data_IF_608328238801
#
_entry.id   IF_608328238801
#
_cell.length_a   1.000
_cell.length_b   1.000
_cell.length_c   1.000
_cell.angle_alpha   90.00
_cell.angle_beta   90.00
_cell.angle_gamma   90.00
#
_symmetry.space_group_name_H-M   'P 1'
#
loop_
_entity.id
_entity.type
_entity.pdbx_description
1 polymer ?
#
# COMPACT_ATOMS: atom_id res chain seq x y z
N UNK A 1 -0.89 -22.18 25.10
CA UNK A 1 -0.72 -22.23 23.39
C UNK A 1 -2.85 -22.69 23.70
N UNK A 2 -3.72 -22.36 23.25
CA UNK A 2 -4.88 -23.15 22.86
C UNK A 2 -5.02 -23.94 22.77
N UNK A 3 -6.00 -24.86 23.18
CA UNK A 3 -6.08 -26.39 23.04
C UNK A 3 -6.58 -26.73 21.58
N UNK A 4 -7.83 -26.09 21.21
CA UNK A 4 -8.12 -26.34 19.61
C UNK A 4 -7.87 -25.30 18.48
N UNK A 5 -7.76 -25.41 17.18
CA UNK A 5 -7.71 -24.34 16.38
C UNK A 5 -8.70 -24.57 15.39
N UNK A 6 -9.53 -23.52 15.21
CA UNK A 6 -10.84 -24.04 14.22
C UNK A 6 -10.55 -23.53 12.97
N UNK A 7 -10.15 -24.32 11.99
CA UNK A 7 -10.36 -24.14 10.37
C UNK A 7 -11.31 -24.56 9.55
N UNK A 8 -11.95 -22.94 9.49
CA UNK A 8 -13.37 -23.17 8.51
C UNK A 8 -13.41 -23.70 6.97
N UNK A 9 -13.56 -25.29 6.55
CA UNK A 9 -13.76 -26.14 5.41
C UNK A 9 -15.30 -25.20 4.80
N UNK A 10 -15.82 -24.65 5.52
CA UNK A 10 -17.61 -24.07 5.16
C UNK A 10 -17.18 -23.23 3.60
N UNK A 11 -18.11 -23.92 2.45
CA UNK A 11 -18.01 -23.49 1.25
C UNK A 11 -16.84 -24.41 0.43
N UNK A 12 -16.56 -25.09 0.84
CA UNK A 12 -15.07 -26.16 -0.17
C UNK A 12 -15.90 -27.45 0.04
N UNK A 13 -16.04 -27.92 -1.50
CA UNK A 13 -16.44 -28.82 -1.78
C UNK A 13 -15.40 -30.04 -2.18
N UNK A 14 -14.13 -29.82 -1.92
CA UNK A 14 -13.26 -30.42 -1.81
C UNK A 14 -11.92 -30.14 -1.77
N UNK A 15 -10.81 -30.82 -0.71
CA UNK A 15 -9.80 -30.09 -0.62
C UNK A 15 -8.67 -30.45 -1.60
N UNK A 16 -7.61 -30.20 -2.28
CA UNK A 16 -6.68 -30.39 -3.33
C UNK A 16 -5.10 -30.61 -1.88
N UNK A 17 -4.23 -30.90 -2.92
CA UNK A 17 -3.06 -31.39 -2.32
C UNK A 17 -2.31 -30.27 -1.15
N UNK A 18 -2.33 -29.24 -2.00
CA UNK A 18 -1.80 -28.35 -1.63
C UNK A 18 -2.28 -27.64 0.03
N UNK A 19 -3.95 -27.99 0.23
CA UNK A 19 -4.51 -27.79 1.34
C UNK A 19 -4.08 -28.93 1.91
N UNK A 20 -3.96 -30.57 1.71
CA UNK A 20 -3.77 -31.17 2.85
C UNK A 20 -2.33 -31.27 3.22
N UNK A 21 -1.17 -31.05 2.61
CA UNK A 21 -0.26 -30.70 3.07
C UNK A 21 0.07 -29.41 4.07
N UNK A 22 -1.04 -28.25 3.75
CA UNK A 22 -0.61 -27.74 5.19
C UNK A 22 -1.79 -27.90 6.82
N UNK A 23 -2.59 -28.44 6.23
CA UNK A 23 -3.36 -28.99 7.55
C UNK A 23 -2.13 -30.26 8.13
N UNK A 24 -1.37 -31.02 7.16
CA UNK A 24 -0.42 -32.02 7.86
C UNK A 24 0.74 -31.42 8.47
N UNK A 25 1.18 -30.38 7.94
CA UNK A 25 2.08 -29.19 8.52
C UNK A 25 1.75 -28.88 9.35
N UNK A 26 0.92 -27.93 9.74
CA UNK A 26 0.10 -27.77 10.64
C UNK A 26 -0.60 -28.51 12.22
N UNK A 27 -0.97 -29.75 11.74
CA UNK A 27 -1.09 -30.85 12.77
C UNK A 27 0.35 -31.27 13.60
N UNK A 28 1.43 -31.32 12.76
CA UNK A 28 2.86 -31.43 12.80
C UNK A 28 3.55 -30.41 13.31
N UNK A 29 3.36 -29.38 13.25
CA UNK A 29 4.06 -27.99 13.69
C UNK A 29 5.04 -28.00 15.12
N UNK A 30 4.29 -28.84 16.06
CA UNK A 30 4.31 -28.25 17.22
C UNK A 30 4.97 -27.12 17.93
N UNK A 31 4.91 -26.23 16.66
CA UNK A 31 5.38 -24.88 17.24
C UNK A 31 6.69 -24.50 17.06
N UNK A 32 7.69 -25.67 17.12
CA UNK A 32 9.04 -25.04 17.76
C UNK A 32 9.78 -24.39 16.36
N UNK A 33 9.23 -24.79 15.29
CA UNK A 33 9.99 -23.90 14.18
C UNK A 33 8.39 -23.09 13.63
N UNK A 34 8.80 -21.36 13.30
CA UNK A 34 7.58 -20.85 12.37
C UNK A 34 7.27 -21.39 11.34
N UNK A 35 6.05 -21.75 11.02
CA UNK A 35 5.60 -21.64 9.28
C UNK A 35 5.07 -20.30 8.85
N UNK A 36 5.53 -20.16 7.90
CA UNK A 36 5.62 -18.82 6.73
C UNK A 36 4.72 -18.98 5.38
N UNK A 37 3.74 -18.55 5.16
CA UNK A 37 3.08 -18.04 3.69
C UNK A 37 3.64 -16.66 2.91
N UNK A 38 3.62 -17.30 1.81
CA UNK A 38 3.97 -15.55 1.04
C UNK A 38 2.58 -14.54 1.11
N UNK A 39 3.22 -13.54 1.24
CA UNK A 39 1.55 -12.74 0.92
C UNK A 39 0.97 -12.46 -0.36
N UNK A 40 1.94 -13.04 -1.48
CA UNK A 40 1.20 -13.15 -2.87
C UNK A 40 0.82 -14.53 -3.41
N UNK A 41 0.69 -15.05 -2.45
CA UNK A 41 -0.25 -16.39 -2.14
C UNK A 41 -1.98 -16.29 -2.57
N UNK A 42 -2.71 -16.16 -3.39
CA UNK A 42 -4.21 -15.68 -3.06
C UNK A 42 -4.81 -16.69 -2.00
N UNK A 43 -6.23 -16.15 -1.86
CA UNK A 43 -6.61 -16.08 -0.15
C UNK A 43 -7.11 -17.42 -0.18
N UNK A 44 -7.53 -18.07 -1.60
CA UNK A 44 -8.19 -19.46 -1.58
C UNK A 44 -7.05 -19.95 -1.50
N UNK A 45 -5.85 -19.95 -1.44
CA UNK A 45 -4.76 -21.04 -1.17
C UNK A 45 -4.31 -20.79 0.43
N UNK A 46 -4.89 -20.31 0.85
CA UNK A 46 -4.69 -19.76 2.76
C UNK A 46 -5.36 -20.78 3.75
N UNK A 47 -6.13 -21.82 3.16
CA UNK A 47 -7.07 -22.32 4.04
C UNK A 47 -8.11 -21.58 4.72
N UNK A 48 -8.41 -20.55 4.97
CA UNK A 48 -9.49 -19.29 5.55
C UNK A 48 -8.54 -19.01 6.67
N UNK A 49 -7.22 -19.36 7.09
CA UNK A 49 -6.56 -18.88 8.24
C UNK A 49 -5.73 -17.36 8.32
N UNK A 50 -6.79 -16.68 7.51
CA UNK A 50 -6.24 -15.17 7.54
C UNK A 50 -6.20 -14.61 9.12
N UNK A 51 -7.37 -14.85 9.75
CA UNK A 51 -6.83 -14.76 11.12
C UNK A 51 -6.40 -15.10 12.14
N UNK A 52 -5.29 -15.59 11.74
CA UNK A 52 -4.37 -16.60 12.09
C UNK A 52 -2.58 -16.39 12.04
N UNK A 53 -2.73 -15.02 11.41
CA UNK A 53 -1.68 -14.81 10.69
C UNK A 53 -0.85 -12.88 11.02
N UNK A 54 0.11 -13.56 11.25
CA UNK A 54 1.32 -11.82 11.94
C UNK A 54 1.75 -11.59 10.82
N UNK A 55 2.03 -10.76 10.23
CA UNK A 55 2.77 -10.08 9.14
C UNK A 55 4.25 -9.88 9.89
N UNK A 56 5.37 -10.08 9.13
CA UNK A 56 7.19 -10.07 9.16
C UNK A 56 7.17 -9.09 8.04
N UNK A 57 6.83 -8.74 7.08
CA UNK A 57 7.36 -8.49 5.49
C UNK A 57 6.87 -9.19 4.38
N UNK A 58 7.12 -9.59 4.17
CA UNK A 58 6.64 -10.61 2.92
C UNK A 58 6.21 -11.93 2.77
N UNK A 59 6.23 -12.16 4.03
CA UNK A 59 5.76 -13.62 4.72
C UNK A 59 4.69 -12.93 5.68
N UNK A 60 3.62 -13.73 6.08
CA UNK A 60 2.61 -14.37 7.15
C UNK A 60 3.25 -15.72 8.07
N UNK A 61 3.84 -15.28 9.27
CA UNK A 61 3.80 -16.10 9.81
C UNK A 61 2.23 -16.50 10.52
N UNK A 62 1.93 -18.41 10.58
CA UNK A 62 1.09 -18.90 11.29
C UNK A 62 1.32 -19.00 12.40
N UNK A 63 0.23 -18.66 13.47
CA UNK A 63 0.32 -18.65 15.03
C UNK A 63 -1.34 -19.40 15.18
N UNK A 64 -1.20 -20.13 16.56
CA UNK A 64 -2.72 -20.82 17.00
C UNK A 64 -3.31 -19.62 17.60
N UNK A 65 -3.63 -18.67 17.61
CA UNK A 65 -4.01 -17.24 18.09
C UNK A 65 -4.81 -16.69 17.10
N UNK A 66 -5.83 -16.25 17.56
CA UNK A 66 -6.33 -15.22 16.84
C UNK A 66 -6.24 -13.81 16.67
N UNK A 67 -5.47 -13.55 15.57
CA UNK A 67 -4.58 -12.76 15.75
C UNK A 67 -5.61 -11.36 15.47
N UNK A 68 -6.73 -11.34 14.55
CA UNK A 68 -7.60 -10.49 14.14
C UNK A 68 -8.60 -9.97 15.62
N UNK A 69 -8.84 -10.93 16.32
CA UNK A 69 -9.27 -10.86 17.64
C UNK A 69 -8.32 -10.10 18.88
N UNK A 70 -7.02 -9.82 18.31
CA UNK A 70 -6.09 -9.51 18.96
C UNK A 70 -5.81 -8.32 19.06
N UNK A 71 -6.04 -8.04 18.00
CA UNK A 71 -5.95 -6.80 16.57
C UNK A 71 -4.16 -6.74 16.62
N UNK A 72 -3.38 -8.10 16.25
CA UNK A 72 -2.39 -8.48 16.47
C UNK A 72 -1.30 -8.75 15.01
N UNK A 73 -2.18 -8.41 14.05
CA UNK A 73 -1.97 -8.57 12.42
C UNK A 73 -0.54 -8.07 11.83
N UNK A 74 0.36 -7.31 12.24
CA UNK A 74 1.67 -7.41 12.25
C UNK A 74 2.23 -7.24 13.51
N UNK A 75 3.49 -7.59 13.42
CA UNK A 75 4.33 -8.01 14.39
C UNK A 75 5.70 -7.09 13.89
N UNK A 76 5.21 -5.75 14.22
CA UNK A 76 6.03 -4.51 14.53
C UNK A 76 8.14 -4.70 14.27
N UNK A 77 8.03 -4.90 15.83
CA UNK A 77 9.48 -5.07 15.76
C UNK A 77 10.50 -5.96 14.90
N UNK A 78 9.99 -7.34 14.80
CA UNK A 78 10.32 -8.10 13.38
C UNK A 78 10.12 -7.90 11.73
N UNK A 79 9.01 -6.60 12.27
CA UNK A 79 9.15 -6.25 10.41
C UNK A 79 10.01 -5.20 10.12
N UNK A 80 10.14 -4.31 11.36
CA UNK A 80 10.51 -3.44 11.40
C UNK A 80 12.77 -3.76 10.88
N UNK A 81 12.92 -4.70 12.09
CA UNK A 81 14.56 -5.38 11.96
C UNK A 81 14.70 -5.99 10.48
N UNK A 82 13.25 -7.03 9.77
CA UNK A 82 13.51 -7.38 8.43
C UNK A 82 13.54 -6.11 7.68
N UNK A 83 13.10 -4.99 7.26
CA UNK A 83 12.93 -4.48 6.05
C UNK A 83 14.22 -2.94 6.33
N UNK A 84 14.43 -3.11 7.67
CA UNK A 84 15.88 -1.76 7.50
C UNK A 84 16.82 -2.46 7.68
N UNK A 85 17.12 -3.58 8.41
CA UNK A 85 18.60 -4.30 8.63
C UNK A 85 19.07 -5.61 7.83
N UNK A 86 17.60 -6.13 7.17
CA UNK A 86 18.34 -7.51 6.32
C UNK A 86 17.60 -7.48 4.94
N UNK A 87 16.77 -7.08 4.32
CA UNK A 87 16.25 -7.08 3.07
C UNK A 87 17.40 -5.88 2.66
N UNK A 88 17.48 -6.30 1.16
CA UNK A 88 18.27 -5.63 0.09
C UNK A 88 17.40 -5.13 -1.27
N UNK A 89 17.59 -3.66 -1.54
CA UNK A 89 16.48 -2.92 -2.44
C UNK A 89 17.86 -3.41 -3.93
N UNK A 90 18.32 -4.16 -3.82
CA UNK A 90 19.25 -4.64 -5.78
C UNK A 90 19.76 -3.12 -6.12
N UNK A 91 19.79 -1.87 -5.69
CA UNK A 91 20.38 -0.72 -6.51
C UNK A 91 19.19 0.49 -6.99
N UNK A 92 17.87 -0.23 -6.33
CA UNK A 92 17.14 1.30 -7.02
C UNK A 92 16.93 2.41 -6.92
N UNK A 93 17.83 2.79 -5.60
CA UNK A 93 18.35 4.03 -5.45
C UNK A 93 19.37 4.90 -6.20
N UNK A 94 19.40 4.07 -7.19
CA UNK A 94 20.61 4.42 -8.58
C UNK A 94 20.16 5.16 -9.78
N UNK A 95 20.27 6.82 -9.93
CA UNK A 95 19.75 7.22 -11.03
C UNK A 95 19.88 6.39 -12.65
N UNK A 96 18.94 6.23 -13.47
CA UNK A 96 18.89 6.32 -14.76
C UNK A 96 19.02 4.48 -14.89
N UNK A 97 18.55 3.93 -13.82
CA UNK A 97 18.17 2.34 -14.09
C UNK A 97 16.80 2.25 -14.66
N UNK A 98 16.71 0.96 -15.55
CA UNK A 98 15.26 0.52 -16.07
C UNK A 98 14.41 0.12 -15.44
N UNK A 99 13.66 -0.21 -14.78
CA UNK A 99 12.47 -0.96 -14.44
C UNK A 99 11.63 -1.82 -14.73
N UNK A 100 11.61 -2.76 -15.77
CA UNK A 100 10.57 -3.42 -16.14
C UNK A 100 9.26 -3.11 -15.34
N UNK A 101 8.00 -3.22 -15.94
CA UNK A 101 6.94 -3.15 -14.86
C UNK A 101 6.83 -4.47 -14.01
N UNK A 102 6.90 -5.85 -13.95
CA UNK A 102 7.18 -6.45 -12.88
C UNK A 102 8.08 -6.12 -11.59
N UNK A 103 8.97 -5.73 -12.27
CA UNK A 103 10.27 -5.21 -10.82
C UNK A 103 9.20 -3.61 -10.08
N UNK A 104 9.03 -2.85 -10.91
CA UNK A 104 8.10 -1.64 -11.44
C UNK A 104 6.74 -1.84 -10.13
N UNK A 105 5.96 -2.82 -10.38
CA UNK A 105 5.19 -3.54 -9.77
C UNK A 105 5.38 -4.31 -7.95
N UNK A 106 6.30 -5.12 -7.97
CA UNK A 106 7.31 -5.24 -6.75
C UNK A 106 7.40 -4.16 -6.08
N UNK A 107 8.45 -2.95 -6.35
CA UNK A 107 8.91 -1.95 -6.24
C UNK A 107 7.74 -1.11 -5.14
N UNK A 108 6.62 -1.25 -5.66
CA UNK A 108 5.21 -0.77 -5.21
C UNK A 108 5.09 -1.33 -4.22
N UNK A 109 5.13 -2.71 -4.18
CA UNK A 109 4.50 -4.07 -3.17
C UNK A 109 5.20 -3.83 -1.72
N UNK A 110 6.96 -3.26 -2.19
CA UNK A 110 7.61 -3.28 -1.06
C UNK A 110 7.51 -1.87 -0.23
N UNK A 111 7.02 -0.60 -0.83
CA UNK A 111 6.51 0.59 -0.38
C UNK A 111 5.49 0.55 0.40
N UNK A 112 4.44 -0.29 -0.17
CA UNK A 112 2.98 -0.52 0.81
C UNK A 112 3.69 -1.34 1.95
N UNK A 113 4.71 -1.95 1.63
CA UNK A 113 5.33 -2.79 3.31
C UNK A 113 5.50 -1.80 4.62
N UNK A 114 6.30 -0.51 4.08
CA UNK A 114 6.81 0.32 4.72
C UNK A 114 5.66 1.13 5.38
N UNK A 115 4.58 1.57 4.54
CA UNK A 115 3.47 2.17 4.89
C UNK A 115 2.99 1.25 5.66
N UNK A 116 2.38 0.39 5.94
CA UNK A 116 1.76 -0.25 6.60
C UNK A 116 2.86 -0.82 7.91
N UNK A 117 4.05 -1.07 8.05
CA UNK A 117 4.78 -0.89 9.32
C UNK A 117 4.59 0.67 9.59
N UNK A 118 4.67 1.53 9.39
CA UNK A 118 5.00 3.18 9.72
C UNK A 118 3.37 2.98 10.35
N UNK A 119 2.35 2.44 9.77
CA UNK A 119 1.15 2.60 10.62
C UNK A 119 0.97 1.92 11.74
N UNK A 120 1.36 0.71 11.71
CA UNK A 120 1.62 -0.29 13.04
C UNK A 120 2.68 0.90 14.01
N UNK A 121 3.61 1.05 13.57
CA UNK A 121 4.83 2.19 14.51
C UNK A 121 3.51 3.08 15.50
N UNK A 122 3.00 3.50 14.56
CA UNK A 122 2.25 5.05 14.76
C UNK A 122 0.88 4.26 16.05
N UNK A 123 0.18 3.42 15.78
CA UNK A 123 -0.75 2.69 16.62
C UNK A 123 -0.29 2.69 17.89
N UNK A 124 1.24 2.34 17.95
CA UNK A 124 2.34 1.89 19.06
C UNK A 124 2.80 2.75 19.75
N UNK A 125 2.36 4.61 19.21
CA UNK A 125 3.07 5.01 19.60
C UNK A 125 4.54 5.44 19.64
N UNK A 126 5.06 4.78 18.70
CA UNK A 126 6.96 4.61 18.18
C UNK A 126 6.95 5.15 16.57
N UNK A 127 6.64 6.85 17.09
CA UNK A 127 6.47 7.63 16.33
C UNK A 127 8.23 7.71 15.32
N UNK A 128 9.18 7.75 16.28
CA UNK A 128 10.56 8.45 15.39
C UNK A 128 10.63 7.33 14.82
N UNK A 129 10.78 5.93 15.12
CA UNK A 129 10.54 4.67 14.07
C UNK A 129 10.16 4.70 12.65
N UNK A 130 8.68 4.99 13.28
CA UNK A 130 7.52 5.44 12.17
C UNK A 130 7.73 6.40 10.78
N UNK A 131 8.83 7.42 11.28
CA UNK A 131 9.14 8.65 10.36
C UNK A 131 10.22 8.03 9.90
N UNK A 132 11.29 7.13 10.57
CA UNK A 132 12.40 6.70 10.06
C UNK A 132 12.63 5.52 9.01
N UNK A 133 11.28 4.56 9.40
CA UNK A 133 10.66 3.57 8.01
C UNK A 133 10.48 4.34 6.94
N UNK A 134 9.53 5.40 6.78
CA UNK A 134 8.59 6.27 5.60
C UNK A 134 10.38 6.95 4.99
N UNK A 135 11.28 7.10 5.93
CA UNK A 135 12.40 7.89 5.30
C UNK A 135 13.18 6.98 4.61
N UNK A 136 13.27 6.13 5.38
CA UNK A 136 14.32 4.57 4.12
C UNK A 136 13.98 4.34 3.32
N UNK A 137 12.27 4.19 3.38
CA UNK A 137 11.81 3.68 2.21
C UNK A 137 11.97 4.88 1.12
N UNK A 138 11.76 5.81 1.15
CA UNK A 138 12.31 7.00 0.20
C UNK A 138 13.30 7.16 -0.54
N UNK A 139 14.48 6.55 0.76
CA UNK A 139 15.75 6.64 0.03
C UNK A 139 16.08 5.52 -0.83
N UNK A 140 15.58 4.27 -0.15
CA UNK A 140 15.58 3.20 -1.00
C UNK A 140 14.51 2.79 -2.23
N UNK A 141 13.93 3.46 -1.89
CA UNK A 141 12.50 3.10 -2.97
C UNK A 141 12.23 4.58 -3.98
N UNK A 142 13.36 5.55 -4.81
CA UNK A 142 12.90 6.75 -4.55
C UNK A 142 12.07 7.45 -5.36
N UNK A 143 11.11 8.16 -5.55
CA UNK A 143 10.18 8.74 -6.84
C UNK A 143 10.74 8.84 -8.07
N UNK A 144 12.42 8.78 -8.45
CA UNK A 144 12.94 9.24 -9.52
C UNK A 144 12.58 8.10 -10.47
N UNK A 145 13.13 7.08 -9.89
CA UNK A 145 13.19 5.66 -10.34
C UNK A 145 11.83 4.95 -10.41
N UNK A 146 10.79 5.21 -8.89
CA UNK A 146 9.74 4.16 -8.63
C UNK A 146 8.71 5.18 -8.36
N UNK A 147 7.82 5.99 -9.40
CA UNK A 147 7.26 6.92 -8.96
C UNK A 147 6.30 7.08 -7.89
N UNK A 148 5.71 7.37 -6.96
CA UNK A 148 4.24 7.75 -6.28
C UNK A 148 3.91 7.66 -7.22
N UNK A 149 2.74 6.55 -6.50
CA UNK A 149 1.20 6.37 -7.69
C UNK A 149 0.09 6.74 -6.35
N UNK A 150 -1.11 6.95 -6.60
CA UNK A 150 -2.79 7.11 -5.84
C UNK A 150 -2.35 5.85 -4.30
N UNK A 151 -1.63 5.04 -4.18
CA UNK A 151 -1.49 4.21 -2.97
C UNK A 151 -0.64 5.23 -1.83
N UNK A 152 0.33 6.00 -2.70
CA UNK A 152 1.50 6.95 -1.81
C UNK A 152 0.75 8.04 -1.01
N UNK A 153 -1.04 7.97 -1.31
CA UNK A 153 -1.25 9.25 -0.44
C UNK A 153 -1.71 8.38 0.68
N UNK A 154 -1.43 7.37 0.97
CA UNK A 154 -1.36 6.76 2.83
C UNK A 154 -0.54 7.14 3.52
N UNK A 155 1.18 6.98 2.55
CA UNK A 155 2.36 7.66 2.98
C UNK A 155 2.09 9.05 3.41
N UNK A 156 1.51 9.80 2.59
CA UNK A 156 1.47 11.63 2.88
C UNK A 156 0.55 11.78 4.24
N UNK A 157 -0.69 10.92 4.18
CA UNK A 157 -0.94 10.62 5.84
C UNK A 157 -0.37 10.62 7.06
N UNK A 158 0.47 9.54 6.93
CA UNK A 158 1.18 9.19 7.81
C UNK A 158 2.27 10.16 8.23
N UNK A 159 2.86 10.81 7.26
CA UNK A 159 3.54 12.01 7.27
C UNK A 159 3.25 13.14 8.47
N UNK A 160 1.86 13.48 7.40
CA UNK A 160 1.20 14.77 8.22
C UNK A 160 0.88 14.22 9.58
N UNK A 161 0.69 12.94 10.14
CA UNK A 161 0.19 12.40 11.56
C UNK A 161 1.16 12.20 12.51
N UNK A 162 2.59 12.16 11.93
CA UNK A 162 3.42 12.43 12.21
C UNK A 162 3.76 13.61 12.97
N UNK A 163 3.85 14.72 12.03
CA UNK A 163 4.22 15.96 12.27
C UNK A 163 5.44 16.72 11.01
N UNK A 164 5.60 15.58 10.12
CA UNK A 164 6.26 15.87 9.08
C UNK A 164 5.94 16.46 7.72
N UNK A 165 5.18 17.73 8.14
CA UNK A 165 3.97 18.35 6.96
C UNK A 165 4.67 18.39 5.71
N UNK A 166 6.20 19.10 5.50
CA UNK A 166 6.87 19.18 4.23
C UNK A 166 6.84 17.65 3.39
N UNK A 167 6.96 16.87 4.08
CA UNK A 167 7.45 15.36 3.49
C UNK A 167 5.69 15.03 2.92
N UNK A 168 4.77 15.09 3.80
CA UNK A 168 3.60 14.88 3.51
C UNK A 168 2.97 15.60 2.33
N UNK A 169 3.60 17.09 2.14
CA UNK A 169 3.10 17.93 1.17
C UNK A 169 3.96 17.61 -0.31
N UNK A 170 5.24 17.00 -0.18
CA UNK A 170 5.77 16.21 -1.13
C UNK A 170 5.06 15.36 -1.96
N UNK A 171 5.35 14.44 -0.88
CA UNK A 171 4.11 13.23 -1.98
C UNK A 171 3.14 13.22 -2.52
N UNK A 172 2.21 14.43 -1.82
CA UNK A 172 1.00 14.61 -2.28
C UNK A 172 1.06 15.54 -3.60
N UNK A 173 1.54 16.93 -3.60
CA UNK A 173 2.09 17.31 -4.77
C UNK A 173 2.37 16.46 -6.20
N UNK A 174 3.14 15.33 -5.63
CA UNK A 174 3.58 14.75 -6.46
C UNK A 174 2.35 13.54 -7.67
N UNK A 175 1.64 13.35 -6.92
CA UNK A 175 0.24 12.64 -6.57
C UNK A 175 -0.65 13.12 -7.50
N UNK A 176 -0.91 14.59 -6.75
CA UNK A 176 -1.90 15.92 -7.68
C UNK A 176 -1.09 16.17 -8.90
N UNK A 177 0.01 16.52 -8.76
CA UNK A 177 0.06 16.59 -10.54
C UNK A 177 -0.18 15.28 -11.30
N UNK A 178 0.33 14.29 -11.05
CA UNK A 178 -0.30 13.13 -11.82
C UNK A 178 -1.28 13.60 -12.20
N UNK A 179 -2.30 13.78 -11.51
CA UNK A 179 -3.78 13.23 -11.19
C UNK A 179 -4.35 14.50 -12.63
N UNK A 180 -3.58 15.39 -12.43
CA UNK A 180 -3.93 16.99 -13.12
C UNK A 180 -3.48 16.44 -14.17
N UNK A 181 -2.15 16.29 -14.33
CA UNK A 181 -1.74 15.38 -16.55
C UNK A 181 -2.73 13.93 -16.77
N UNK A 182 -3.06 13.49 -15.86
CA UNK A 182 -4.05 12.59 -16.71
C UNK A 182 -5.01 13.40 -17.24
N UNK A 183 -5.95 13.93 -15.98
CA UNK A 183 -6.80 15.13 -16.22
C UNK A 183 -7.00 15.53 -17.57
N UNK A 184 -6.14 16.84 -17.74
CA UNK A 184 -5.93 17.46 -18.25
C UNK A 184 -5.97 16.72 -19.82
N UNK A 185 -4.61 15.43 -19.93
CA UNK A 185 -4.15 14.69 -21.38
C UNK A 185 -5.94 14.16 -21.90
N UNK A 186 -6.54 13.40 -21.28
CA UNK A 186 -8.24 12.43 -21.38
C UNK A 186 -8.29 14.27 -21.94
N UNK A 187 -8.74 15.14 -21.26
CA UNK A 187 -9.54 16.92 -21.65
C UNK A 187 -9.16 17.17 -22.86
N UNK A 188 -7.69 16.79 -23.43
CA UNK A 188 -7.23 17.17 -24.22
C UNK A 188 -7.58 16.47 -25.83
N UNK A 189 -7.80 15.26 -25.51
CA UNK A 189 -8.04 14.00 -26.46
C UNK A 189 -9.63 14.88 -27.51
N UNK A 190 -9.64 14.13 -28.84
CA UNK A 190 -10.69 14.32 -29.73
C UNK A 190 -11.95 13.32 -28.93
N UNK A 191 -13.32 13.80 -29.33
CA UNK A 191 -14.16 13.27 -28.86
C UNK A 191 -14.31 11.82 -29.12
N UNK A 192 -13.90 11.18 -30.39
CA UNK A 192 -14.25 9.51 -30.19
C UNK A 192 -12.88 8.72 -29.13
N UNK A 193 -12.14 9.64 -29.33
CA UNK A 193 -11.14 8.97 -28.02
C UNK A 193 -11.42 9.40 -26.59
N UNK A 194 -12.51 10.67 -26.02
CA UNK A 194 -12.61 10.88 -24.72
C UNK A 194 -13.85 9.94 -24.22
N UNK A 195 -14.70 9.31 -25.16
CA UNK A 195 -16.09 9.00 -24.92
C UNK A 195 -15.09 7.15 -24.21
N UNK A 196 -14.46 6.57 -24.56
CA UNK A 196 -14.08 5.25 -23.89
C UNK A 196 -13.24 5.55 -23.18
N UNK A 197 -12.85 6.69 -22.84
CA UNK A 197 -11.49 7.06 -21.30
C UNK A 197 -12.49 7.48 -20.23
N UNK A 198 -13.84 8.15 -20.48
CA UNK A 198 -14.34 8.71 -19.49
C UNK A 198 -14.22 7.69 -17.87
N UNK A 199 -13.99 6.26 -18.28
CA UNK A 199 -13.78 5.98 -16.58
C UNK A 199 -12.32 5.97 -16.09
N UNK A 200 -11.69 6.12 -17.49
CA UNK A 200 -10.19 6.80 -16.44
C UNK A 200 -10.52 8.29 -16.10
N UNK A 201 -10.73 9.08 -16.99
CA UNK A 201 -11.05 10.30 -16.29
C UNK A 201 -11.65 10.65 -15.32
N UNK A 202 -12.64 10.04 -15.04
CA UNK A 202 -13.11 10.20 -13.92
C UNK A 202 -12.59 9.71 -12.36
N UNK A 203 -12.02 8.67 -12.84
CA UNK A 203 -10.95 7.86 -11.78
C UNK A 203 -9.89 9.09 -11.35
N UNK A 204 -9.13 9.77 -12.26
CA UNK A 204 -8.15 10.58 -11.75
C UNK A 204 -8.62 11.93 -11.29
N UNK A 205 -10.14 12.72 -11.86
CA UNK A 205 -10.74 13.77 -11.36
C UNK A 205 -11.44 13.30 -9.39
N UNK A 206 -11.26 11.98 -9.78
CA UNK A 206 -11.83 11.29 -7.81
C UNK A 206 -10.73 11.46 -7.34
N UNK A 207 -9.79 10.74 -7.87
CA UNK A 207 -8.16 11.02 -7.32
C UNK A 207 -8.15 12.53 -6.70
N UNK A 208 -7.75 13.61 -7.42
CA UNK A 208 -7.83 14.73 -7.37
C UNK A 208 -8.57 15.43 -6.27
N UNK A 209 -9.72 15.22 -6.45
CA UNK A 209 -11.11 15.48 -5.10
C UNK A 209 -10.34 15.29 -3.72
N UNK A 210 -9.80 13.79 -3.86
CA UNK A 210 -9.46 12.86 -2.78
C UNK A 210 -8.19 13.84 -2.11
N UNK A 211 -7.27 13.91 -3.11
CA UNK A 211 -6.10 14.82 -2.12
C UNK A 211 -6.02 16.11 -2.13
N UNK A 212 -7.08 16.60 -2.51
CA UNK A 212 -7.56 18.10 -2.11
C UNK A 212 -8.42 17.88 -0.87
N UNK A 213 -9.35 17.01 -0.67
CA UNK A 213 -9.68 16.89 0.65
C UNK A 213 -8.73 16.74 1.83
N UNK A 214 -7.47 15.76 1.39
CA UNK A 214 -6.28 15.54 2.67
C UNK A 214 -5.45 16.82 3.03
N UNK A 215 -5.34 17.60 2.04
CA UNK A 215 -4.60 18.82 1.87
C UNK A 215 -5.19 19.52 2.48
N UNK A 216 -6.62 19.63 2.48
CA UNK A 216 -7.87 20.68 3.70
C UNK A 216 -7.34 19.99 4.78
N UNK A 217 -7.71 18.99 5.15
CA UNK A 217 -7.80 18.08 6.18
C UNK A 217 -6.31 18.00 7.29
N UNK A 218 -5.12 18.11 6.24
CA UNK A 218 -4.04 19.55 7.02
C UNK A 218 -3.72 20.37 6.68
N UNK A 219 -4.68 21.31 6.35
CA UNK A 219 -4.07 22.71 6.40
C UNK A 219 -2.71 22.87 5.46
N UNK A 220 -2.73 22.11 4.16
CA UNK A 220 -1.56 21.66 3.34
C UNK A 220 -1.67 23.57 2.70
N UNK A 221 -0.26 23.98 2.49
CA UNK A 221 -0.45 25.22 1.74
C UNK A 221 -0.55 25.25 -0.19
N UNK A 222 -0.39 24.17 -0.11
CA UNK A 222 -0.71 23.55 -1.75
C UNK A 222 -2.36 23.82 -1.61
N UNK A 223 -3.08 23.61 -1.06
CA UNK A 223 -4.77 23.62 -1.53
C UNK A 223 -5.00 24.86 -2.10
N UNK A 224 -5.09 26.37 -1.86
CA UNK A 224 -5.03 26.92 -3.03
C UNK A 224 -5.18 26.46 -4.36
N UNK A 225 -3.90 26.00 -4.94
CA UNK A 225 -3.21 25.70 -5.68
C UNK A 225 -4.14 24.69 -6.33
N UNK A 226 -4.61 23.35 -6.00
CA UNK A 226 -4.99 22.83 -6.69
C UNK A 226 -6.37 22.89 -6.70
N UNK A 227 -6.82 23.49 -6.02
CA UNK A 227 -8.26 23.87 -5.82
C UNK A 227 -8.82 24.97 -6.71
N UNK A 228 -8.04 26.03 -7.23
CA UNK A 228 -7.96 26.77 -8.41
C UNK A 228 -8.24 25.60 -9.75
N UNK A 229 -6.84 24.41 -9.76
CA UNK A 229 -6.73 23.66 -10.91
C UNK A 229 -7.70 22.95 -11.39
N UNK A 230 -8.64 22.00 -10.33
CA UNK A 230 -9.64 21.36 -10.52
C UNK A 230 -10.72 22.13 -10.69
N UNK A 231 -11.15 22.99 -9.83
CA UNK A 231 -12.27 24.48 -10.80
C UNK A 231 -11.82 24.86 -12.65
N UNK A 232 -10.87 24.79 -12.74
CA UNK A 232 -10.48 25.04 -14.11
C UNK A 232 -10.79 23.72 -14.82
N UNK A 233 -10.46 22.27 -14.80
CA UNK A 233 -10.91 21.46 -15.11
C UNK A 233 -12.06 21.13 -15.25
N UNK A 234 -12.72 21.22 -14.06
CA UNK A 234 -13.91 21.26 -14.01
C UNK A 234 -14.57 21.59 -15.26
N UNK A 235 -14.59 23.10 -15.30
CA UNK A 235 -15.18 23.71 -16.29
C UNK A 235 -14.87 23.52 -18.03
N UNK A 236 -13.63 23.27 -18.14
CA UNK A 236 -13.08 22.33 -19.91
C UNK A 236 -14.19 20.98 -19.33
N UNK A 237 -14.36 20.15 -18.70
CA UNK A 237 -15.25 18.86 -18.62
C UNK A 237 -16.67 19.02 -18.83
N UNK A 238 -17.17 20.10 -18.35
CA UNK A 238 -19.12 20.45 -18.65
C UNK A 238 -18.40 21.24 -19.89
N UNK A 239 -17.84 21.81 -20.69
CA UNK A 239 -17.88 22.14 -22.13
C UNK A 239 -17.42 20.83 -22.87
N UNK A 240 -16.59 19.73 -22.34
CA UNK A 240 -16.54 18.27 -23.60
C UNK A 240 -18.02 17.49 -23.50
N UNK A 241 -18.82 17.63 -22.54
CA UNK A 241 -19.93 16.66 -22.17
C UNK A 241 -20.80 17.46 -22.96
N UNK A 242 -21.49 18.59 -22.22
CA UNK A 242 -22.55 19.26 -23.35
C UNK A 242 -22.49 19.83 -24.68
#
# INVERSE_FOLDING_TARGET
MPDYMYISLKGKRALYKSELMMLEMLANTNWERPMYIAISVGAENRLGMEDHFIQEGLAYRFTPFNTQALDASIDSEKMYDNLMNKFKFGGIDKPGIYLDENVMRMCLSHRRLFIQLAFQLWKENKKEEAVKALDYCEQMIPNYNVPHDSSSQAMAELYYQLGEKEKGDQIINIIADSAIEYVSWYLGMNDMQLYPSFGNLDYYLTSLNTYIKTMSKYQSDLLPVYTSQLNRLGEIYKMRIE
#
